data_IF_115030844601
#
_entry.id   IF_115030844601
#
_cell.length_a   1.000
_cell.length_b   1.000
_cell.length_c   1.000
_cell.angle_alpha   90.00
_cell.angle_beta   90.00
_cell.angle_gamma   90.00
#
_symmetry.space_group_name_H-M   'P 1'
#
loop_
_entity.id
_entity.type
_entity.pdbx_description
1 polymer ?
#
# COMPACT_ATOMS: atom_id res chain seq x y z
N UNK A 1 -3.57 34.99 24.06
CA UNK A 1 -2.62 34.92 23.90
C UNK A 1 -2.29 33.66 22.38
N UNK A 2 -1.80 34.35 21.37
CA UNK A 2 -2.04 32.85 20.13
C UNK A 2 -1.30 31.73 20.95
N UNK A 3 -1.39 30.61 20.97
CA UNK A 3 -0.59 29.42 21.24
C UNK A 3 0.53 29.59 20.06
N UNK A 4 1.87 28.76 21.59
CA UNK A 4 2.97 29.22 20.49
C UNK A 4 2.99 28.09 19.33
N UNK A 5 3.59 27.94 18.08
CA UNK A 5 3.32 27.01 17.40
C UNK A 5 5.06 26.69 16.92
N UNK A 6 4.99 25.24 16.34
CA UNK A 6 6.36 24.96 15.37
C UNK A 6 5.87 24.17 14.41
N UNK A 7 5.11 24.40 13.56
CA UNK A 7 5.25 24.08 12.32
C UNK A 7 6.07 23.44 11.58
N UNK A 8 6.21 21.92 11.03
CA UNK A 8 7.33 21.64 10.38
C UNK A 8 6.89 20.69 9.20
N UNK A 9 7.35 21.24 7.54
CA UNK A 9 6.63 20.43 6.93
C UNK A 9 7.21 19.46 6.35
N UNK A 10 6.36 18.51 5.95
CA UNK A 10 7.07 16.95 5.57
C UNK A 10 6.99 17.46 3.90
N UNK A 11 7.77 16.78 3.38
CA UNK A 11 7.87 16.60 1.60
C UNK A 11 7.69 15.11 1.25
N UNK A 12 7.89 14.34 2.33
CA UNK A 12 7.61 12.63 2.19
C UNK A 12 7.66 12.06 3.18
N UNK A 13 7.17 10.50 2.90
CA UNK A 13 7.19 9.45 3.79
C UNK A 13 8.62 9.15 4.39
N UNK A 14 10.02 9.55 3.71
CA UNK A 14 11.13 9.58 4.61
C UNK A 14 11.08 10.90 5.81
N UNK A 15 9.98 11.77 5.68
CA UNK A 15 10.74 13.42 6.16
C UNK A 15 10.63 12.77 8.15
N UNK A 16 11.52 13.22 8.70
CA UNK A 16 11.23 12.90 10.15
C UNK A 16 10.44 12.84 11.03
N UNK A 17 9.19 13.62 10.45
CA UNK A 17 7.97 13.88 11.58
C UNK A 17 7.09 13.15 10.97
N UNK A 18 7.09 12.67 9.26
CA UNK A 18 6.60 12.18 8.52
C UNK A 18 5.49 11.22 9.12
N UNK A 19 5.58 10.63 10.29
CA UNK A 19 4.60 9.18 11.32
C UNK A 19 4.53 9.77 12.68
N UNK A 20 4.89 10.87 12.89
CA UNK A 20 4.95 11.26 14.12
C UNK A 20 3.26 11.70 14.63
N UNK A 21 2.65 10.82 15.63
CA UNK A 21 1.24 10.72 15.98
C UNK A 21 0.24 9.80 14.55
N UNK A 22 1.03 9.08 13.67
CA UNK A 22 0.19 8.92 13.18
C UNK A 22 0.24 6.96 13.47
N UNK A 23 -0.71 6.28 13.70
CA UNK A 23 -0.38 4.80 14.08
C UNK A 23 -0.75 4.10 13.20
N UNK A 24 0.07 3.09 13.16
CA UNK A 24 -0.42 1.74 12.28
C UNK A 24 -1.24 1.50 11.72
N UNK A 25 -1.98 1.73 10.67
CA UNK A 25 -3.18 0.55 10.17
C UNK A 25 -3.30 -1.16 10.56
N UNK A 26 -4.59 -0.93 11.38
CA UNK A 26 -4.79 -2.96 11.36
C UNK A 26 -4.51 -3.59 10.39
N UNK A 27 -3.84 -4.74 10.86
CA UNK A 27 -3.40 -5.53 9.15
C UNK A 27 -4.86 -6.44 8.98
N UNK A 28 -5.19 -6.73 7.37
CA UNK A 28 -6.10 -6.88 6.96
C UNK A 28 -5.95 -8.59 6.71
N UNK A 29 -5.07 -8.74 6.38
CA UNK A 29 -4.65 -10.34 5.78
C UNK A 29 -3.76 -10.96 6.09
N UNK A 30 -3.41 -12.11 6.10
CA UNK A 30 -2.34 -13.17 6.38
C UNK A 30 -0.75 -12.55 5.41
N UNK A 31 -1.61 -12.64 4.42
CA UNK A 31 -0.36 -12.45 3.14
C UNK A 31 -0.37 -11.41 2.81
N UNK A 32 -0.50 -9.96 3.64
CA UNK A 32 -0.12 -8.50 3.48
C UNK A 32 1.22 -8.29 4.18
N UNK A 33 2.05 -7.54 3.63
CA UNK A 33 3.24 -7.15 3.92
C UNK A 33 2.96 -5.49 4.40
N UNK A 34 3.40 -4.96 5.26
CA UNK A 34 3.42 -3.57 5.29
C UNK A 34 4.01 -2.50 3.99
N UNK A 35 3.29 -1.62 3.64
CA UNK A 35 3.77 -0.84 2.68
C UNK A 35 5.20 -0.41 2.55
N UNK A 36 6.01 -0.57 1.41
CA UNK A 36 7.28 -0.13 2.22
C UNK A 36 7.75 1.43 1.98
N UNK A 37 6.65 1.87 1.57
CA UNK A 37 6.70 3.36 1.50
C UNK A 37 6.22 3.84 2.49
N UNK A 38 5.12 3.64 2.60
CA UNK A 38 4.62 4.06 4.26
C UNK A 38 4.82 3.74 5.91
N UNK A 39 5.45 2.45 5.47
CA UNK A 39 5.63 1.48 6.57
C UNK A 39 4.63 1.16 7.51
N UNK A 40 3.28 0.60 6.85
CA UNK A 40 2.33 0.42 7.40
C UNK A 40 1.06 1.22 8.07
N UNK A 41 1.68 3.08 7.71
CA UNK A 41 0.91 3.65 8.15
C UNK A 41 -0.27 4.22 7.32
N UNK A 42 -0.24 3.68 5.97
CA UNK A 42 -1.28 4.25 4.48
C UNK A 42 -1.45 5.64 4.78
N UNK A 43 -1.04 6.92 5.35
CA UNK A 43 -0.77 8.31 5.04
C UNK A 43 0.47 8.84 6.16
N UNK A 44 1.06 9.63 5.83
CA UNK A 44 2.07 10.88 6.78
C UNK A 44 1.63 12.23 6.38
N UNK A 45 2.04 12.77 7.61
CA UNK A 45 2.22 14.10 8.04
C UNK A 45 2.47 14.89 6.39
N UNK A 46 1.91 15.80 6.13
CA UNK A 46 2.22 16.97 5.01
C UNK A 46 2.99 18.04 6.22
N UNK A 47 2.02 18.33 7.18
CA UNK A 47 2.47 19.49 7.97
C UNK A 47 2.21 18.99 9.55
N UNK A 48 3.09 19.16 10.06
CA UNK A 48 2.20 18.86 11.64
C UNK A 48 3.05 20.06 12.91
N UNK A 49 2.49 20.53 13.41
CA UNK A 49 2.37 21.50 14.44
C UNK A 49 3.32 20.69 16.03
N UNK A 50 4.35 20.93 15.94
CA UNK A 50 5.02 20.06 17.92
C UNK A 50 4.58 20.22 18.82
N UNK A 51 3.89 21.96 18.81
CA UNK A 51 3.67 22.40 20.26
C UNK A 51 1.86 21.55 20.29
N UNK A 52 1.47 21.42 19.02
CA UNK A 52 -0.05 21.01 19.60
C UNK A 52 -0.56 19.20 18.92
N UNK A 53 0.69 19.46 18.25
CA UNK A 53 0.15 17.74 17.41
C UNK A 53 -1.15 17.90 16.47
N UNK A 54 -1.17 19.18 16.06
CA UNK A 54 -2.77 19.16 14.71
C UNK A 54 -1.23 18.93 13.65
N UNK A 55 -2.14 18.50 12.52
CA UNK A 55 -1.28 17.80 11.28
C UNK A 55 -2.44 17.88 10.59
N UNK A 56 -2.14 18.19 9.41
CA UNK A 56 -2.45 17.56 7.91
C UNK A 56 -1.44 16.55 7.45
N UNK A 57 -2.48 15.62 6.72
CA UNK A 57 -2.15 14.67 6.70
C UNK A 57 -1.93 14.20 5.21
N UNK A 58 -1.28 13.34 4.68
CA UNK A 58 -1.95 12.83 2.96
C UNK A 58 -1.68 11.45 2.83
N UNK A 59 -2.76 10.62 1.76
CA UNK A 59 -2.89 9.25 1.60
C UNK A 59 -1.57 8.82 1.08
N UNK A 60 -0.89 7.66 1.26
CA UNK A 60 -0.05 6.83 0.54
C UNK A 60 -0.54 6.67 -0.79
N UNK A 61 0.20 6.93 -1.56
CA UNK A 61 -0.40 6.99 -3.54
C UNK A 61 0.22 5.07 -3.64
N UNK A 62 1.06 5.12 -2.50
CA UNK A 62 1.58 3.19 -2.99
C UNK A 62 0.72 2.15 -2.77
N UNK A 63 0.12 2.48 -1.46
CA UNK A 63 -0.89 1.46 -1.09
C UNK A 63 -2.02 2.06 -0.76
N UNK A 64 -2.59 3.24 -1.51
CA UNK A 64 -3.78 4.12 -1.41
C UNK A 64 -4.60 4.46 0.19
N UNK A 65 -3.66 4.00 1.22
CA UNK A 65 -4.16 4.64 1.95
C UNK A 65 -4.57 3.47 3.06
N UNK A 66 -4.29 2.11 2.17
CA UNK A 66 -4.33 0.77 3.28
C UNK A 66 -3.13 0.50 4.04
N UNK A 67 -2.17 1.23 4.26
CA UNK A 67 -1.04 0.87 5.29
C UNK A 67 -0.43 -0.63 4.49
N UNK A 68 -0.96 -1.54 3.99
CA UNK A 68 -0.50 -2.74 3.63
C UNK A 68 -0.58 -2.95 1.93
N UNK A 69 0.79 -4.02 1.64
CA UNK A 69 0.31 -3.99 -0.05
C UNK A 69 0.62 -6.22 0.29
N UNK A 70 -0.62 -6.57 -0.83
CA UNK A 70 -0.49 -8.29 -0.82
C UNK A 70 0.93 -8.20 -1.85
N UNK A 71 1.30 -9.08 -1.00
CA UNK A 71 2.81 -10.07 -1.19
C UNK A 71 2.99 -11.15 -1.81
N UNK A 72 1.28 -12.27 -2.23
CA UNK A 72 1.09 -12.99 -2.47
C UNK A 72 1.95 -12.97 -3.65
N UNK A 73 3.26 -14.07 -3.74
CA UNK A 73 3.73 -14.84 -5.19
C UNK A 73 2.48 -16.05 -5.63
N UNK A 74 1.35 -16.29 -5.35
CA UNK A 74 0.27 -17.20 -5.21
C UNK A 74 0.09 -16.94 -6.45
N UNK A 75 0.58 -18.17 -7.62
CA UNK A 75 -0.04 -18.01 -9.31
C UNK A 75 -1.49 -17.67 -9.06
N UNK A 76 -1.90 -16.70 -10.15
CA UNK A 76 -3.02 -16.10 -10.27
C UNK A 76 -3.70 -17.43 -11.57
N UNK A 77 -5.17 -17.44 -11.23
CA UNK A 77 -6.14 -18.17 -11.65
C UNK A 77 -6.48 -17.21 -12.74
N UNK A 78 -5.73 -17.46 -14.29
CA UNK A 78 -6.68 -16.43 -15.72
C UNK A 78 -7.67 -17.34 -16.23
N UNK A 79 -8.53 -16.92 -16.60
CA UNK A 79 -9.67 -17.19 -17.49
C UNK A 79 -9.09 -17.69 -18.77
N UNK A 80 -9.37 -18.80 -19.19
CA UNK A 80 -8.51 -19.04 -20.79
C UNK A 80 -9.30 -19.77 -21.52
N UNK A 81 -9.20 -20.05 -22.93
CA UNK A 81 -10.13 -21.08 -23.06
C UNK A 81 -8.96 -21.77 -24.55
N UNK A 82 -8.88 -23.21 -24.87
CA UNK A 82 -8.56 -24.06 -25.65
C UNK A 82 -9.74 -24.83 -26.52
N UNK A 83 -9.13 -25.51 -27.72
CA UNK A 83 -9.80 -26.44 -28.39
C UNK A 83 -9.62 -27.73 -28.08
N UNK A 84 -10.41 -28.76 -27.76
CA UNK A 84 -10.64 -30.14 -27.24
C UNK A 84 -10.29 -30.86 -28.65
N UNK A 85 -9.66 -32.35 -28.26
CA UNK A 85 -9.45 -33.19 -29.59
C UNK A 85 -10.22 -33.25 -30.48
N UNK A 86 -11.67 -32.59 -30.38
CA UNK A 86 -12.91 -32.76 -31.10
C UNK A 86 -12.65 -31.51 -31.69
N UNK A 87 -12.25 -30.12 -31.15
CA UNK A 87 -12.43 -28.94 -32.09
C UNK A 87 -13.21 -27.98 -31.21
N UNK A 88 -14.08 -28.35 -30.27
CA UNK A 88 -14.94 -27.54 -29.70
C UNK A 88 -14.21 -26.84 -28.53
N UNK A 89 -14.71 -25.25 -28.13
CA UNK A 89 -14.03 -24.89 -27.22
C UNK A 89 -14.70 -25.45 -25.76
N UNK A 90 -13.21 -25.73 -25.08
CA UNK A 90 -13.15 -25.57 -23.67
C UNK A 90 -12.49 -24.87 -22.98
N UNK A 91 -13.30 -23.99 -22.04
CA UNK A 91 -12.81 -23.31 -20.74
C UNK A 91 -12.54 -23.70 -19.77
N UNK A 92 -11.12 -23.27 -19.16
CA UNK A 92 -10.29 -23.67 -17.90
C UNK A 92 -9.60 -22.61 -17.53
N UNK A 93 -8.57 -22.14 -16.23
CA UNK A 93 -8.49 -21.73 -15.69
C UNK A 93 -6.95 -22.25 -15.82
N UNK A 94 -6.29 -20.72 -16.55
CA UNK A 94 -4.32 -20.87 -16.81
C UNK A 94 -3.91 -20.32 -15.22
N UNK A 95 -3.45 -21.08 -14.83
CA UNK A 95 -2.55 -20.65 -13.44
C UNK A 95 -1.33 -19.67 -14.49
N UNK A 96 -1.18 -18.42 -13.70
CA UNK A 96 0.08 -17.37 -14.31
C UNK A 96 0.99 -17.30 -12.63
N UNK A 97 2.04 -16.98 -13.09
CA UNK A 97 2.97 -16.38 -11.80
C UNK A 97 2.29 -15.03 -12.38
N UNK A 98 2.65 -14.64 -10.55
CA UNK A 98 2.27 -12.72 -10.54
C UNK A 98 3.46 -11.83 -10.93
N UNK A 99 4.81 -12.20 -11.09
CA UNK A 99 5.40 -11.81 -11.88
C UNK A 99 6.59 -12.29 -12.70
N UNK A 100 6.63 -11.77 -14.10
CA UNK A 100 7.88 -12.51 -14.62
C UNK A 100 8.80 -12.13 -13.99
N UNK A 101 9.75 -13.07 -13.62
CA UNK A 101 10.89 -13.47 -13.77
C UNK A 101 12.17 -12.80 -14.47
N UNK A 102 11.93 -11.16 -14.86
CA UNK A 102 13.47 -11.10 -15.75
C UNK A 102 14.87 -12.10 -15.33
N UNK A 103 15.27 -12.44 -16.91
CA UNK A 103 15.90 -13.41 -16.83
C UNK A 103 17.34 -12.82 -17.19
#
# INVERSE_FOLDING_TARGET
MPHASQIVECTGPESPHAFDIIPLQPRNGALDAACPVCKGHGQWNLEIDLVSFRSKRTICNHCQGAGWVETGDDPRGVPDIERDAAGHPRWYTRIVPDVPKES
#
